data_IF_852482558168
#
_entry.id   IF_852482558168
#
_cell.length_a   1.000
_cell.length_b   1.000
_cell.length_c   1.000
_cell.angle_alpha   90.00
_cell.angle_beta   90.00
_cell.angle_gamma   90.00
#
_symmetry.space_group_name_H-M   'P 1'
#
loop_
_entity.id
_entity.type
_entity.pdbx_description
1 polymer ?
#
# COMPACT_ATOMS: atom_id res chain seq x y z
N UNK A 1 -24.33 13.93 27.95
CA UNK A 1 -23.56 15.02 27.30
C UNK A 1 -22.13 14.57 26.87
N UNK A 2 -21.51 12.96 27.52
CA UNK A 2 -20.53 12.43 27.63
C UNK A 2 -20.53 11.66 25.82
N UNK A 3 -21.11 10.85 25.56
CA UNK A 3 -21.48 10.24 24.52
C UNK A 3 -21.72 10.87 22.68
N UNK A 4 -21.92 12.00 23.27
CA UNK A 4 -21.77 13.01 21.35
C UNK A 4 -20.33 13.84 21.27
N UNK A 5 -18.94 13.73 22.81
CA UNK A 5 -18.49 14.22 22.09
C UNK A 5 -17.18 13.32 21.51
N UNK A 6 -17.92 12.24 22.24
CA UNK A 6 -16.87 11.12 21.53
C UNK A 6 -17.10 10.59 20.15
N UNK A 7 -18.29 10.69 20.19
CA UNK A 7 -18.56 10.36 18.62
C UNK A 7 -18.23 11.79 17.66
N UNK A 8 -18.02 13.10 18.29
CA UNK A 8 -17.45 13.80 17.50
C UNK A 8 -16.11 13.84 17.20
N UNK A 9 -15.40 13.09 18.44
CA UNK A 9 -14.14 13.10 18.05
C UNK A 9 -13.92 11.76 17.34
N UNK A 10 -14.48 10.86 17.26
CA UNK A 10 -14.26 9.68 16.28
C UNK A 10 -14.56 10.23 14.73
N UNK A 11 -15.52 11.07 14.42
CA UNK A 11 -16.25 11.48 13.49
C UNK A 11 -14.96 12.77 12.57
N UNK A 12 -14.74 13.18 13.34
CA UNK A 12 -13.18 13.96 13.09
C UNK A 12 -12.13 13.83 12.74
N UNK A 13 -12.02 12.66 13.69
CA UNK A 13 -10.41 11.99 13.18
C UNK A 13 -10.89 10.79 11.99
N UNK A 14 -11.95 10.39 11.48
CA UNK A 14 -11.95 9.97 10.63
C UNK A 14 -11.55 10.89 9.04
N UNK A 15 -13.07 12.06 9.42
CA UNK A 15 -12.51 12.84 8.49
C UNK A 15 -10.85 13.50 8.12
N UNK A 16 -10.24 13.35 9.38
CA UNK A 16 -8.85 13.65 8.99
C UNK A 16 -8.15 13.12 8.41
N UNK A 17 -8.35 12.10 8.37
CA UNK A 17 -7.89 10.68 7.34
C UNK A 17 -8.03 10.61 5.65
N UNK A 18 -9.46 10.77 5.89
CA UNK A 18 -9.61 10.71 4.78
C UNK A 18 -9.04 12.04 3.77
N UNK A 19 -9.49 13.45 4.61
CA UNK A 19 -8.88 14.80 4.24
C UNK A 19 -7.50 14.89 3.65
N UNK A 20 -6.86 14.34 4.47
CA UNK A 20 -4.94 14.19 3.97
C UNK A 20 -4.84 13.61 3.18
N UNK A 21 -5.63 12.14 2.36
CA UNK A 21 -5.32 11.15 1.30
C UNK A 21 -6.07 11.58 0.25
N UNK A 22 -7.30 12.63 0.03
CA UNK A 22 -7.94 13.15 -1.00
C UNK A 22 -7.30 14.91 -0.99
N UNK A 23 -6.49 15.38 -0.49
CA UNK A 23 -6.20 16.68 -0.28
C UNK A 23 -7.49 17.39 -0.05
N UNK A 24 -8.32 17.18 0.70
CA UNK A 24 -9.53 18.21 1.26
C UNK A 24 -9.85 18.45 2.43
N UNK A 25 -10.45 19.62 2.83
CA UNK A 25 -10.42 20.30 4.29
C UNK A 25 -11.45 18.72 5.02
N UNK A 26 -11.34 18.92 6.04
CA UNK A 26 -12.47 18.38 6.80
C UNK A 26 -13.87 18.71 6.44
N UNK A 27 -14.47 20.29 6.61
CA UNK A 27 -15.31 20.34 6.30
C UNK A 27 -15.98 19.79 5.27
N UNK A 28 -15.30 20.05 4.01
CA UNK A 28 -15.54 19.54 2.76
C UNK A 28 -15.92 18.03 3.00
N UNK A 29 -14.58 17.08 3.36
CA UNK A 29 -14.88 15.64 3.46
C UNK A 29 -15.94 15.40 4.27
N UNK A 30 -16.51 15.81 5.90
CA UNK A 30 -17.73 15.61 6.41
C UNK A 30 -18.96 16.12 5.50
N UNK A 31 -19.41 16.78 4.50
CA UNK A 31 -20.50 17.03 3.84
C UNK A 31 -20.48 15.95 2.64
N UNK A 32 -19.31 15.96 2.07
CA UNK A 32 -19.59 15.53 0.73
C UNK A 32 -19.03 13.98 0.26
N UNK A 33 -18.33 13.41 1.21
CA UNK A 33 -17.50 12.12 1.45
C UNK A 33 -18.04 11.88 2.63
N UNK A 34 -18.06 11.38 3.50
CA UNK A 34 -18.23 10.84 4.69
C UNK A 34 -19.90 10.36 4.43
N UNK A 35 -20.72 10.62 3.95
CA UNK A 35 -21.99 10.26 3.82
C UNK A 35 -21.83 9.04 2.88
N UNK A 36 -21.23 9.01 1.42
CA UNK A 36 -20.98 8.19 1.13
C UNK A 36 -20.18 6.80 1.22
N UNK A 37 -18.96 6.88 2.30
CA UNK A 37 -17.79 6.41 2.92
C UNK A 37 -19.29 5.34 3.90
N UNK A 38 -20.29 5.96 4.44
CA UNK A 38 -20.85 5.08 5.01
C UNK A 38 -21.74 4.04 4.78
N UNK A 39 -22.21 4.66 3.77
CA UNK A 39 -23.23 4.15 2.80
C UNK A 39 -22.76 2.55 1.93
N UNK A 40 -21.58 3.07 1.79
CA UNK A 40 -20.41 1.64 1.24
C UNK A 40 -20.49 0.59 2.55
N UNK A 41 -20.22 1.48 3.63
CA UNK A 41 -20.01 0.79 4.97
C UNK A 41 -21.49 -0.64 4.90
N UNK A 42 -22.09 0.32 4.85
CA UNK A 42 -23.60 -0.41 5.43
C UNK A 42 -23.89 -1.13 4.51
N UNK A 43 -23.54 -1.79 3.10
CA UNK A 43 -23.97 -1.96 2.12
C UNK A 43 -23.06 -3.09 1.91
N UNK A 44 -21.62 -2.89 1.32
CA UNK A 44 -20.78 -3.75 1.02
C UNK A 44 -19.50 -4.11 1.80
N UNK A 45 -19.38 -5.08 2.94
CA UNK A 45 -18.60 -5.63 3.86
C UNK A 45 -17.03 -5.80 2.90
N UNK A 46 -17.14 -6.76 1.73
CA UNK A 46 -15.81 -6.48 1.39
C UNK A 46 -14.90 -5.42 0.90
N UNK A 47 -15.82 -4.34 -0.26
CA UNK A 47 -15.57 -2.67 -0.01
C UNK A 47 -14.94 -2.08 1.12
N UNK A 48 -16.09 -2.11 2.28
CA UNK A 48 -15.56 -1.63 3.68
C UNK A 48 -14.15 -2.23 3.73
N UNK A 49 -13.78 -3.15 3.78
CA UNK A 49 -12.62 -4.18 4.51
C UNK A 49 -11.99 -3.05 4.03
N UNK A 50 -11.63 -2.92 2.38
CA UNK A 50 -10.21 -2.62 1.71
C UNK A 50 -10.40 -1.43 2.00
N UNK A 51 -11.33 -0.41 1.59
CA UNK A 51 -10.76 1.41 2.49
C UNK A 51 -10.51 1.11 3.50
N UNK A 52 -11.13 0.96 4.83
CA UNK A 52 -10.58 0.48 6.04
C UNK A 52 -9.21 -0.17 6.11
N UNK A 53 -8.79 -0.77 5.29
CA UNK A 53 -6.79 -1.04 5.50
C UNK A 53 -6.64 0.11 4.67
N UNK A 54 -7.03 0.38 3.35
CA UNK A 54 -6.36 1.81 2.65
C UNK A 54 -6.19 2.98 3.15
N UNK A 55 -6.96 3.47 3.78
CA UNK A 55 -7.07 4.51 5.22
C UNK A 55 -6.92 4.14 6.46
N UNK A 56 -6.30 2.85 6.51
CA UNK A 56 -5.89 2.29 8.25
C UNK A 56 -6.75 2.64 9.31
N UNK A 57 -7.59 2.76 9.32
CA UNK A 57 -8.97 2.97 10.01
C UNK A 57 -8.90 1.81 11.02
N UNK A 58 -9.37 2.15 12.50
CA UNK A 58 -9.07 1.36 13.57
C UNK A 58 -11.00 0.63 14.15
N UNK A 59 -10.77 -0.40 14.65
CA UNK A 59 -11.68 -0.58 15.07
C UNK A 59 -13.18 -0.25 15.63
N UNK A 60 -12.51 1.20 16.38
CA UNK A 60 -13.80 1.94 17.05
C UNK A 60 -13.88 2.99 15.94
N UNK A 61 -13.63 3.26 14.79
CA UNK A 61 -13.67 3.68 14.11
C UNK A 61 -15.22 3.46 12.69
N UNK A 62 -14.46 1.57 12.52
CA UNK A 62 -14.97 1.13 11.57
C UNK A 62 -16.54 1.21 12.78
N UNK A 63 -16.50 0.31 13.52
CA UNK A 63 -18.03 0.76 14.30
C UNK A 63 -18.76 1.66 14.26
N UNK A 64 -17.97 3.45 14.29
CA UNK A 64 -18.98 4.33 14.35
C UNK A 64 -19.55 4.54 12.32
N UNK A 65 -18.98 3.80 11.59
CA UNK A 65 -18.97 3.97 10.23
C UNK A 65 -20.35 2.59 9.77
N UNK A 66 -20.53 1.54 11.15
CA UNK A 66 -21.71 0.97 10.69
C UNK A 66 -21.34 0.05 11.77
N UNK A 67 -23.17 0.40 12.24
CA UNK A 67 -23.34 -0.38 13.08
C UNK A 67 -23.76 -1.77 13.42
N UNK A 68 -24.67 -2.46 12.00
CA UNK A 68 -24.87 -3.40 12.08
C UNK A 68 -23.99 -4.42 11.43
N UNK A 69 -22.92 -4.11 11.19
CA UNK A 69 -21.90 -5.10 10.03
C UNK A 69 -20.61 -4.69 10.17
N UNK A 70 -20.48 -3.77 11.52
CA UNK A 70 -18.87 -3.93 12.44
C UNK A 70 -17.91 -4.90 12.13
N UNK A 71 -18.51 -5.97 12.97
CA UNK A 71 -18.25 -7.02 13.30
C UNK A 71 -17.30 -7.88 12.17
N UNK A 72 -18.43 -8.24 11.41
CA UNK A 72 -18.12 -8.75 10.04
C UNK A 72 -17.10 -8.42 9.02
N UNK A 73 -16.91 -6.55 9.14
CA UNK A 73 -15.98 -5.87 8.39
C UNK A 73 -14.54 -6.03 9.32
N UNK A 74 -14.85 -5.95 10.33
CA UNK A 74 -13.25 -6.02 11.47
C UNK A 74 -12.58 -7.29 11.15
N UNK A 75 -13.48 -8.50 10.97
CA UNK A 75 -12.92 -10.18 10.62
C UNK A 75 -12.16 -9.91 9.71
N UNK A 76 -13.32 -9.54 7.95
CA UNK A 76 -12.50 -9.55 7.00
C UNK A 76 -11.44 -8.06 6.93
N UNK A 77 -11.07 -7.69 7.36
CA UNK A 77 -10.06 -6.38 7.65
C UNK A 77 -9.10 -7.64 8.06
N UNK A 78 -8.92 -8.16 9.24
CA UNK A 78 -7.81 -9.08 9.89
C UNK A 78 -7.62 -10.22 8.83
N UNK A 79 -8.50 -10.65 8.12
CA UNK A 79 -8.03 -11.90 7.22
C UNK A 79 -7.69 -11.02 6.10
N UNK A 80 -7.52 -10.34 5.59
CA UNK A 80 -7.24 -9.39 4.31
C UNK A 80 -5.57 -8.74 4.87
N UNK A 81 -5.49 -8.14 6.42
CA UNK A 81 -4.23 -7.84 6.42
C UNK A 81 -3.51 -9.03 6.56
N UNK A 82 -3.53 -10.38 6.95
CA UNK A 82 -2.86 -12.08 6.93
C UNK A 82 -2.66 -11.86 5.62
N UNK A 83 -3.38 -12.42 4.68
CA UNK A 83 -3.20 -12.42 3.35
C UNK A 83 -1.93 -12.06 2.78
N UNK A 84 -2.45 -10.15 2.91
CA UNK A 84 -1.63 -9.03 2.57
C UNK A 84 0.31 -9.50 3.46
N UNK A 85 -0.13 -10.23 4.55
CA UNK A 85 1.31 -10.35 4.82
C UNK A 85 2.04 -11.75 4.55
N UNK A 86 1.57 -12.88 4.12
CA UNK A 86 1.83 -13.90 3.97
C UNK A 86 2.05 -14.00 2.32
N UNK A 87 1.72 -12.80 1.38
CA UNK A 87 1.46 -12.36 0.18
C UNK A 87 3.17 -12.27 0.01
N UNK A 88 3.57 -11.09 1.04
CA UNK A 88 4.34 -9.98 0.65
C UNK A 88 5.58 -11.14 1.09
N UNK A 89 5.68 -12.15 2.15
CA UNK A 89 6.70 -13.07 2.26
C UNK A 89 6.96 -14.16 1.47
N UNK A 90 6.01 -14.98 0.56
CA UNK A 90 6.33 -15.68 -0.43
C UNK A 90 6.11 -14.90 -1.74
N UNK A 91 6.63 -13.23 -2.07
CA UNK A 91 7.11 -12.91 -2.96
C UNK A 91 8.40 -12.41 -3.05
N UNK A 92 8.68 -12.67 -1.67
CA UNK A 92 10.72 -12.57 -0.83
C UNK A 92 11.59 -13.54 -1.22
N UNK A 93 10.99 -14.54 -0.84
CA UNK A 93 11.24 -16.25 -1.44
C UNK A 93 11.13 -16.77 -2.98
N UNK A 94 10.02 -16.24 -3.58
CA UNK A 94 10.45 -15.90 -5.05
C UNK A 94 11.05 -15.00 -5.54
N UNK A 95 11.71 -14.01 -5.23
CA UNK A 95 12.55 -12.74 -5.40
C UNK A 95 13.68 -13.44 -5.07
N UNK A 96 14.42 -14.15 -4.03
CA UNK A 96 15.77 -14.83 -3.96
C UNK A 96 15.86 -16.18 -5.17
N UNK A 97 14.67 -17.02 -5.16
CA UNK A 97 14.83 -17.84 -5.96
C UNK A 97 15.44 -17.93 -7.71
N UNK A 98 14.76 -16.72 -8.27
CA UNK A 98 14.90 -16.04 -9.47
C UNK A 98 16.27 -15.16 -9.50
N UNK A 99 16.73 -14.78 -8.40
CA UNK A 99 18.10 -14.16 -8.55
C UNK A 99 18.98 -15.31 -8.34
N UNK A 100 18.72 -16.31 -8.12
CA UNK A 100 19.97 -17.38 -8.43
C UNK A 100 20.00 -18.14 -9.19
N UNK A 101 19.23 -18.27 -10.18
CA UNK A 101 18.94 -18.81 -11.33
C UNK A 101 19.59 -17.77 -12.48
N UNK A 102 19.72 -16.77 -12.60
CA UNK A 102 20.24 -15.35 -13.39
C UNK A 102 21.36 -15.65 -13.03
N UNK A 103 21.97 -16.40 -12.38
CA UNK A 103 23.87 -15.81 -12.17
C UNK A 103 24.54 -17.26 -12.42
N UNK A 104 24.27 -18.29 -13.53
CA UNK A 104 24.44 -19.59 -14.05
C UNK A 104 24.67 -19.54 -15.44
N UNK A 105 24.73 -18.66 -16.19
CA UNK A 105 25.40 -18.76 -17.27
C UNK A 105 26.18 -17.73 -18.08
N UNK A 106 27.46 -17.41 -17.87
CA UNK A 106 28.63 -17.17 -18.53
C UNK A 106 29.85 -17.94 -18.35
N UNK A 107 29.41 -19.34 -18.99
CA UNK A 107 30.44 -20.50 -19.66
C UNK A 107 31.06 -19.80 -20.21
N UNK A 108 32.48 -19.38 -19.74
CA UNK A 108 34.15 -19.37 -20.55
C UNK A 108 34.14 -19.44 -22.15
N UNK A 109 33.14 -18.61 -22.72
CA UNK A 109 34.10 -18.66 -24.20
C UNK A 109 35.31 -17.87 -24.59
N UNK A 110 36.36 -18.62 -24.54
CA UNK A 110 37.79 -18.06 -25.14
C UNK A 110 37.65 -17.38 -26.48
N UNK A 111 37.62 -16.01 -25.97
CA UNK A 111 37.83 -15.25 -26.94
C UNK A 111 39.32 -15.18 -27.48
N UNK A 112 39.76 -15.66 -28.51
CA UNK A 112 41.28 -15.75 -28.63
C UNK A 112 41.34 -13.83 -29.00
N UNK A 113 42.61 -13.92 -28.81
CA UNK A 113 43.21 -12.47 -28.91
C UNK A 113 43.01 -11.84 -30.72
N UNK A 114 42.49 -10.72 -31.08
CA UNK A 114 42.64 -9.75 -32.01
C UNK A 114 43.40 -8.38 -31.29
N UNK A 115 44.89 -8.69 -31.58
CA UNK A 115 45.32 -7.61 -31.56
C UNK A 115 44.72 -6.60 -32.24
N UNK A 116 44.43 -5.26 -31.99
CA UNK A 116 44.98 -3.83 -33.08
C UNK A 116 44.05 -3.08 -32.82
N UNK A 117 44.30 -1.74 -31.93
CA UNK A 117 43.92 -0.28 -32.54
C UNK A 117 43.18 0.45 -31.47
N UNK A 118 43.12 0.59 -30.92
CA UNK A 118 42.67 2.27 -30.11
C UNK A 118 43.87 2.63 -29.07
N UNK A 119 45.06 1.83 -28.22
CA UNK A 119 45.54 2.63 -27.37
C UNK A 119 46.53 3.74 -28.44
N UNK A 120 46.80 3.60 -29.64
CA UNK A 120 47.31 5.03 -30.17
C UNK A 120 46.87 6.35 -30.11
N UNK A 121 45.63 6.47 -29.92
CA UNK A 121 44.81 7.69 -30.17
C UNK A 121 45.43 8.69 -28.59
N UNK A 122 45.84 8.43 -27.25
CA UNK A 122 45.69 9.62 -26.50
C UNK A 122 47.15 9.85 -25.69
N UNK A 123 48.17 9.41 -26.98
CA UNK A 123 49.71 9.98 -26.85
C UNK A 123 49.93 11.49 -27.49
N UNK A 124 49.10 11.92 -28.54
CA UNK A 124 49.51 12.71 -29.21
C UNK A 124 48.56 14.43 -28.93
N UNK A 125 48.30 14.22 -27.67
CA UNK A 125 47.75 15.74 -26.99
C UNK A 125 48.23 15.83 -25.38
N UNK A 126 49.07 16.19 -25.11
CA UNK A 126 49.72 17.05 -24.46
C UNK A 126 50.77 17.39 -24.31
N UNK A 127 50.88 19.14 -24.77
CA UNK A 127 52.10 19.60 -25.31
C UNK A 127 52.65 20.19 -23.91
#
# INVERSE_FOLDING_TARGET
MSQTKEARALRDSIASIIGARIHASKAKVLKDVLPYIKVIFENNVEEAARIAISLNLTEPMIKYLSQDKSDKIIARVKELRKTIRTEARKSETKREDVQKTGKRDEGSGKTQQARSGLDSFVKKTRS
#
